data_IF_255072624828
#
_entry.id   IF_255072624828
#
_cell.length_a   1.000
_cell.length_b   1.000
_cell.length_c   1.000
_cell.angle_alpha   90.00
_cell.angle_beta   90.00
_cell.angle_gamma   90.00
#
_symmetry.space_group_name_H-M   'P 1'
#
loop_
_entity.id
_entity.type
_entity.pdbx_description
1 polymer ?
#
# COMPACT_ATOMS: atom_id res chain seq x y z
N UNK A 1 -42.52 50.47 -34.59
CA UNK A 1 -42.10 49.19 -35.63
C UNK A 1 -40.38 49.59 -35.02
N UNK A 2 -39.58 48.80 -34.68
CA UNK A 2 -39.65 47.39 -34.08
C UNK A 2 -39.10 47.52 -32.78
N UNK A 3 -39.29 46.54 -31.72
CA UNK A 3 -39.07 45.90 -30.50
C UNK A 3 -37.92 44.45 -30.95
N UNK A 4 -37.13 44.56 -30.68
CA UNK A 4 -35.57 43.41 -30.34
C UNK A 4 -35.00 43.69 -29.48
N UNK A 5 -34.63 43.98 -27.87
CA UNK A 5 -34.95 42.33 -27.27
C UNK A 5 -33.80 41.13 -27.84
N UNK A 6 -32.79 40.87 -27.60
CA UNK A 6 -32.08 39.64 -27.31
C UNK A 6 -30.77 39.33 -26.33
N UNK A 7 -30.41 39.94 -25.44
CA UNK A 7 -30.09 38.46 -24.79
C UNK A 7 -28.77 38.25 -24.04
N UNK A 8 -27.96 38.69 -23.12
CA UNK A 8 -26.91 38.16 -22.62
C UNK A 8 -26.63 36.96 -22.64
N UNK A 9 -25.77 36.04 -23.72
CA UNK A 9 -25.31 34.88 -23.40
C UNK A 9 -24.19 34.77 -22.50
N UNK A 10 -23.93 35.16 -21.35
CA UNK A 10 -23.54 34.66 -20.35
C UNK A 10 -23.24 33.31 -20.33
N UNK A 11 -22.50 32.67 -20.77
CA UNK A 11 -21.40 31.57 -20.96
C UNK A 11 -20.72 31.17 -19.58
N UNK A 12 -22.09 30.69 -18.54
CA UNK A 12 -20.97 30.54 -16.87
C UNK A 12 -20.89 28.79 -17.86
N UNK A 13 -19.70 29.40 -17.57
CA UNK A 13 -18.55 27.67 -17.64
C UNK A 13 -18.49 26.96 -15.86
N UNK A 14 -19.98 26.44 -15.64
CA UNK A 14 -19.97 25.40 -14.95
C UNK A 14 -18.78 24.41 -15.11
N UNK A 15 -17.18 24.83 -14.37
CA UNK A 15 -16.64 24.15 -14.27
C UNK A 15 -16.79 23.51 -12.82
N UNK A 16 -17.46 21.99 -13.04
CA UNK A 16 -17.56 21.26 -12.25
C UNK A 16 -15.92 20.95 -11.65
N UNK A 17 -15.67 21.44 -10.21
CA UNK A 17 -14.45 21.43 -9.50
C UNK A 17 -14.95 19.67 -9.37
N UNK A 18 -13.86 18.76 -10.12
CA UNK A 18 -13.97 17.20 -9.57
C UNK A 18 -13.62 17.68 -8.11
N UNK A 19 -13.97 17.70 -7.27
CA UNK A 19 -13.78 17.35 -5.94
C UNK A 19 -12.57 16.17 -5.60
N UNK A 20 -10.97 16.72 -5.60
CA UNK A 20 -10.57 15.26 -5.33
C UNK A 20 -11.10 14.55 -4.23
N UNK A 21 -10.82 13.16 -4.71
CA UNK A 21 -11.21 12.03 -3.30
C UNK A 21 -10.38 11.97 -2.24
N UNK A 22 -10.69 12.16 -1.05
CA UNK A 22 -9.73 12.37 0.17
C UNK A 22 -9.96 11.09 1.17
N UNK A 23 -10.99 9.96 1.04
CA UNK A 23 -11.18 8.52 1.93
C UNK A 23 -10.61 7.67 0.96
N UNK A 24 -10.41 6.80 0.87
CA UNK A 24 -10.56 5.13 0.74
C UNK A 24 -11.67 4.72 0.57
N UNK A 25 -11.73 3.83 -0.69
CA UNK A 25 -12.83 2.82 -0.68
C UNK A 25 -12.23 1.26 -0.36
N UNK A 26 -12.69 0.56 0.13
CA UNK A 26 -12.22 -0.54 0.51
C UNK A 26 -11.42 -1.54 -0.51
N UNK A 27 -11.22 -1.16 -1.33
CA UNK A 27 -10.56 -2.36 -2.75
C UNK A 27 -9.37 -0.85 -2.08
N UNK A 28 -8.98 -0.16 -2.23
CA UNK A 28 -8.01 1.04 -1.98
C UNK A 28 -7.20 0.81 -0.68
N UNK A 29 -8.01 0.85 0.59
CA UNK A 29 -7.81 0.35 1.99
C UNK A 29 -7.07 -0.80 2.07
N UNK A 30 -7.70 -1.59 1.37
CA UNK A 30 -7.03 -3.14 0.77
C UNK A 30 -5.67 -2.80 0.35
N UNK A 31 -5.54 -2.30 -1.03
CA UNK A 31 -3.91 -2.26 -1.78
C UNK A 31 -3.14 -1.58 -0.67
N UNK A 32 -3.35 -0.65 0.16
CA UNK A 32 -2.79 0.19 1.07
C UNK A 32 -1.68 -0.84 1.36
N UNK A 33 -2.63 -2.15 2.61
CA UNK A 33 -2.62 -3.19 3.42
C UNK A 33 -1.65 -4.00 2.87
N UNK A 34 -1.88 -4.20 1.43
CA UNK A 34 -1.02 -5.36 0.89
C UNK A 34 0.31 -4.23 0.29
N UNK A 35 0.34 -3.17 0.01
CA UNK A 35 1.79 -2.44 -0.28
C UNK A 35 2.67 -2.42 1.20
N UNK A 36 2.01 -2.45 2.42
CA UNK A 36 2.66 -2.23 4.05
C UNK A 36 2.97 -3.59 4.03
N UNK A 37 2.53 -4.35 3.77
CA UNK A 37 2.38 -6.17 4.68
C UNK A 37 3.78 -6.59 2.90
N UNK A 38 3.53 -6.23 1.92
CA UNK A 38 5.06 -6.50 1.40
C UNK A 38 6.07 -5.89 1.75
N UNK A 39 5.95 -4.41 2.12
CA UNK A 39 7.46 -3.70 2.80
C UNK A 39 7.81 -3.94 4.09
N UNK A 40 7.28 -4.92 4.82
CA UNK A 40 7.75 -5.15 5.96
C UNK A 40 8.01 -6.86 5.94
N UNK A 41 7.46 -7.57 4.77
CA UNK A 41 8.39 -8.49 4.78
C UNK A 41 9.82 -8.51 4.11
N UNK A 42 9.83 -7.61 3.45
CA UNK A 42 11.22 -7.44 2.68
C UNK A 42 11.84 -6.85 3.24
N UNK A 43 11.52 -5.87 4.38
CA UNK A 43 12.62 -5.45 5.29
C UNK A 43 13.01 -6.57 6.57
N UNK A 44 11.60 -7.40 7.13
CA UNK A 44 12.22 -8.10 7.77
C UNK A 44 12.84 -9.58 6.80
N UNK A 45 12.56 -9.93 5.69
CA UNK A 45 13.50 -10.98 5.14
C UNK A 45 14.94 -10.07 5.32
N UNK A 46 15.47 -9.45 4.82
CA UNK A 46 16.64 -8.46 4.71
C UNK A 46 17.22 -8.44 6.13
N UNK A 47 16.71 -8.48 6.97
CA UNK A 47 17.31 -8.17 8.03
C UNK A 47 17.75 -9.21 9.08
N UNK A 48 16.71 -10.58 8.57
CA UNK A 48 17.05 -11.20 9.47
C UNK A 48 17.64 -12.56 8.83
N UNK A 49 17.93 -12.20 7.36
CA UNK A 49 18.66 -13.67 6.58
C UNK A 49 19.17 -14.16 7.47
N UNK A 50 20.60 -13.55 7.81
CA UNK A 50 21.26 -14.61 8.56
C UNK A 50 21.06 -15.18 9.90
N UNK A 51 19.99 -14.99 10.26
CA UNK A 51 19.64 -16.17 11.48
C UNK A 51 18.32 -16.64 11.14
N UNK A 52 18.23 -17.28 9.82
CA UNK A 52 17.44 -18.27 9.28
C UNK A 52 17.92 -19.82 9.82
N UNK A 53 17.04 -20.53 10.56
CA UNK A 53 17.01 -21.78 10.85
C UNK A 53 18.03 -22.84 9.64
N UNK A 54 18.97 -23.32 10.17
CA UNK A 54 19.73 -24.33 9.66
C UNK A 54 18.79 -25.63 8.74
N UNK A 55 19.36 -25.36 7.27
CA UNK A 55 18.28 -26.43 6.27
C UNK A 55 17.11 -25.71 5.75
N UNK A 56 16.86 -24.23 6.52
CA UNK A 56 15.63 -23.94 5.72
C UNK A 56 16.15 -22.46 4.53
N UNK A 57 15.19 -22.23 3.52
CA UNK A 57 15.68 -21.34 2.57
C UNK A 57 15.66 -19.97 3.69
N UNK A 58 16.71 -19.45 2.94
CA UNK A 58 16.99 -18.14 4.13
C UNK A 58 15.49 -16.80 3.76
N UNK A 59 15.37 -16.69 4.62
CA UNK A 59 14.32 -15.69 5.09
C UNK A 59 13.94 -14.58 3.70
N UNK A 60 15.16 -13.94 2.95
CA UNK A 60 14.86 -13.22 2.24
C UNK A 60 14.51 -13.57 1.30
N UNK A 61 15.05 -14.98 1.27
CA UNK A 61 14.28 -16.02 -0.37
C UNK A 61 13.13 -16.19 -0.42
N UNK A 62 12.78 -16.41 0.87
CA UNK A 62 11.44 -16.88 1.21
C UNK A 62 10.53 -15.55 0.63
N UNK A 63 11.11 -14.39 1.08
CA UNK A 63 10.40 -12.98 0.63
C UNK A 63 10.48 -13.21 -0.74
N UNK A 64 11.37 -13.12 -1.64
CA UNK A 64 10.96 -13.21 -2.90
C UNK A 64 10.18 -14.11 -3.56
N UNK A 65 10.27 -15.58 -3.16
CA UNK A 65 8.96 -16.51 -3.55
C UNK A 65 7.89 -15.62 -3.02
N UNK A 66 7.26 -15.31 -2.03
CA UNK A 66 5.70 -14.46 -1.60
C UNK A 66 5.98 -13.71 -2.74
N UNK A 67 6.55 -12.68 -3.26
CA UNK A 67 6.54 -11.61 -4.06
C UNK A 67 6.38 -12.10 -5.65
N UNK A 68 6.77 -13.37 -5.55
CA UNK A 68 6.80 -13.66 -6.76
C UNK A 68 5.32 -14.63 -7.31
N UNK A 69 5.11 -15.64 -6.44
CA UNK A 69 4.00 -16.04 -5.85
C UNK A 69 2.55 -15.18 -6.21
N UNK A 70 2.55 -13.72 -5.79
CA UNK A 70 1.86 -12.64 -5.64
C UNK A 70 1.62 -11.64 -6.32
N UNK A 71 2.89 -12.03 -7.21
CA UNK A 71 3.19 -10.86 -8.24
C UNK A 71 2.24 -9.78 -8.84
N UNK A 72 1.00 -10.66 -9.78
CA UNK A 72 0.65 -9.53 -10.11
C UNK A 72 -0.72 -9.10 -8.99
N UNK A 73 -0.81 -9.61 -7.88
CA UNK A 73 -1.65 -9.25 -6.86
C UNK A 73 -1.13 -7.71 -6.11
N UNK A 74 0.41 -7.88 -5.80
CA UNK A 74 1.08 -6.56 -6.08
C UNK A 74 0.82 -5.66 -7.40
N UNK A 75 0.92 -6.01 -7.92
CA UNK A 75 0.94 -4.84 -9.42
C UNK A 75 -0.65 -4.44 -9.57
N UNK A 76 -1.67 -5.38 -9.22
CA UNK A 76 -2.99 -4.53 -9.36
C UNK A 76 -3.11 -3.58 -7.68
N UNK A 77 -2.42 -3.81 -6.45
CA UNK A 77 -2.50 -2.82 -5.41
C UNK A 77 -1.64 -1.42 -5.79
N UNK A 78 -1.19 -1.38 -6.70
CA UNK A 78 0.03 -0.77 -6.99
C UNK A 78 -0.51 0.04 -8.32
N UNK A 79 -1.32 -0.27 -9.17
CA UNK A 79 -2.06 0.19 -9.86
C UNK A 79 -3.98 1.04 -9.18
N UNK A 80 -4.13 -0.02 -8.26
CA UNK A 80 -5.40 0.92 -7.63
C UNK A 80 -4.95 2.13 -6.88
N UNK A 81 -4.00 2.28 -6.16
CA UNK A 81 -3.35 3.32 -5.29
C UNK A 81 -3.16 4.51 -6.56
N UNK A 82 -2.47 4.18 -7.52
CA UNK A 82 -2.30 5.30 -8.71
C UNK A 82 -3.11 5.63 -9.05
N UNK A 83 -4.21 5.29 -9.46
CA UNK A 83 -5.68 5.71 -9.73
C UNK A 83 -6.04 6.31 -8.55
N UNK A 84 -6.09 6.11 -7.30
CA UNK A 84 -6.86 6.80 -6.74
C UNK A 84 -5.77 7.65 -6.25
N UNK A 85 -4.55 8.02 -6.31
CA UNK A 85 -3.81 9.18 -6.29
C UNK A 85 -3.46 10.16 -7.57
N UNK A 86 -4.00 9.57 -9.11
CA UNK A 86 -4.71 10.22 -9.83
C UNK A 86 -6.21 11.13 -9.55
N UNK A 87 -7.11 10.23 -8.96
CA UNK A 87 -8.12 11.44 -8.77
C UNK A 87 -8.44 11.83 -7.48
N UNK A 88 -7.62 11.77 -6.55
CA UNK A 88 -7.37 12.88 -5.61
C UNK A 88 -6.37 13.57 -6.17
N UNK A 89 -5.99 14.10 -7.18
CA UNK A 89 -5.13 15.83 -8.04
C UNK A 89 -3.96 15.63 -8.12
N UNK A 90 -3.78 14.33 -7.61
CA UNK A 90 -2.44 14.39 -7.11
C UNK A 90 -1.06 14.38 -9.10
N UNK A 91 -0.20 15.51 -8.95
CA UNK A 91 0.19 15.66 -10.30
C UNK A 91 1.84 14.65 -10.65
N UNK A 92 1.91 13.69 -9.43
CA UNK A 92 2.27 12.66 -9.64
C UNK A 92 2.09 11.73 -8.88
N UNK A 93 1.28 10.43 -8.80
CA UNK A 93 0.86 9.25 -8.20
C UNK A 93 2.22 8.35 -8.32
N UNK A 94 3.14 8.05 -9.08
CA UNK A 94 3.96 7.43 -9.09
C UNK A 94 4.44 7.45 -7.75
N UNK A 95 5.20 8.74 -8.15
CA UNK A 95 6.08 9.08 -6.58
C UNK A 95 5.00 8.78 -5.39
N UNK A 96 4.22 9.01 -5.20
CA UNK A 96 3.36 9.20 -3.89
C UNK A 96 2.96 7.69 -3.43
N UNK A 97 3.16 6.70 -4.40
CA UNK A 97 3.16 5.26 -4.42
C UNK A 97 4.73 4.88 -3.26
N UNK A 98 5.40 5.63 -4.77
CA UNK A 98 7.44 5.44 -3.77
C UNK A 98 7.61 5.71 -2.56
N UNK A 99 6.73 6.68 -2.37
CA UNK A 99 6.48 7.41 -0.87
C UNK A 99 5.67 6.60 -0.12
N UNK A 100 4.75 6.43 -0.47
CA UNK A 100 4.37 5.18 0.38
C UNK A 100 5.02 3.85 1.16
N UNK A 101 5.90 3.42 0.00
CA UNK A 101 6.34 1.99 0.06
C UNK A 101 7.24 2.32 0.91
N UNK A 102 8.13 3.59 0.71
CA UNK A 102 9.43 4.11 1.35
C UNK A 102 9.12 4.28 2.79
N UNK A 103 8.26 4.76 3.44
CA UNK A 103 7.32 4.99 4.77
C UNK A 103 7.15 4.06 5.06
N UNK A 104 6.32 2.74 4.46
CA UNK A 104 6.29 1.55 5.53
C UNK A 104 7.06 0.96 5.56
N UNK A 105 8.56 0.88 4.89
CA UNK A 105 9.78 0.34 4.91
C UNK A 105 10.47 1.21 5.67
N UNK A 106 10.28 2.39 6.34
CA UNK A 106 11.28 2.79 6.96
C UNK A 106 10.47 2.87 8.27
N UNK A 107 9.43 3.03 8.48
CA UNK A 107 9.03 2.09 9.96
C UNK A 107 9.69 1.20 10.46
N UNK A 108 9.64 0.04 9.95
CA UNK A 108 10.22 -1.57 10.37
C UNK A 108 11.63 -1.31 10.34
N UNK A 109 12.39 -0.91 9.39
CA UNK A 109 13.60 -0.28 9.34
C UNK A 109 13.92 0.29 10.15
N UNK A 110 13.44 1.53 11.27
CA UNK A 110 13.42 1.71 11.97
C UNK A 110 13.26 1.50 13.50
N UNK A 111 12.41 0.30 13.59
CA UNK A 111 12.67 -0.44 14.46
C UNK A 111 13.40 -1.51 14.70
N UNK A 112 13.74 -2.27 13.37
CA UNK A 112 15.10 -2.99 13.59
C UNK A 112 16.73 -2.24 14.14
N UNK A 113 16.64 -0.71 13.59
CA UNK A 113 17.68 -0.36 13.87
C UNK A 113 18.18 -0.07 15.54
N UNK A 114 16.29 -0.08 16.39
CA UNK A 114 16.84 0.79 17.54
C UNK A 114 17.05 -0.62 18.33
N UNK A 115 16.11 -1.90 17.62
CA UNK A 115 16.61 -3.28 18.46
C UNK A 115 17.63 -3.74 18.16
N UNK A 116 17.87 -4.83 19.25
CA UNK A 116 19.23 -5.74 19.02
C UNK A 116 18.46 -6.62 17.45
N UNK A 117 19.47 -7.17 16.60
CA UNK A 117 19.11 -8.10 15.54
C UNK A 117 18.19 -9.27 16.34
N UNK A 118 18.88 -9.95 17.01
CA UNK A 118 18.33 -11.38 17.94
C UNK A 118 17.07 -11.32 18.18
N UNK A 119 16.52 -9.47 18.80
CA UNK A 119 15.22 -9.21 19.86
C UNK A 119 14.32 -8.90 18.73
N UNK A 120 15.02 -8.17 17.19
CA UNK A 120 13.60 -7.69 16.32
C UNK A 120 13.74 -9.05 15.43
N UNK A 121 14.37 -10.19 15.02
CA UNK A 121 14.31 -11.65 14.60
C UNK A 121 13.54 -12.62 14.96
N UNK A 122 13.33 -12.39 16.37
CA UNK A 122 12.57 -13.12 17.27
C UNK A 122 11.20 -12.89 17.44
N UNK A 123 10.80 -11.66 17.35
CA UNK A 123 9.73 -10.99 17.33
C UNK A 123 9.15 -10.84 15.80
N UNK A 124 9.36 -10.95 14.71
CA UNK A 124 9.52 -10.74 13.47
C UNK A 124 9.34 -11.24 12.47
N UNK A 125 10.35 -12.10 12.78
CA UNK A 125 10.83 -13.44 11.30
C UNK A 125 9.89 -14.67 11.06
N UNK A 126 9.09 -14.84 12.14
CA UNK A 126 8.19 -15.86 11.91
C UNK A 126 6.70 -15.29 10.72
N UNK A 127 6.85 -14.21 10.68
CA UNK A 127 5.89 -13.63 9.75
C UNK A 127 6.08 -14.28 7.72
N UNK A 128 7.40 -14.52 7.88
CA UNK A 128 8.16 -14.82 6.56
C UNK A 128 7.77 -16.02 6.33
N UNK A 129 8.27 -17.16 7.12
CA UNK A 129 7.30 -18.27 6.83
C UNK A 129 5.94 -19.03 6.52
N UNK A 130 5.42 -17.77 7.72
CA UNK A 130 3.85 -18.39 7.95
C UNK A 130 3.22 -17.52 6.27
N UNK A 131 3.42 -16.24 5.99
CA UNK A 131 3.32 -15.79 4.62
C UNK A 131 3.82 -16.46 3.56
N UNK A 132 4.58 -17.46 3.69
CA UNK A 132 5.22 -18.53 2.42
C UNK A 132 4.08 -19.59 2.11
N UNK A 133 3.93 -19.73 3.58
CA UNK A 133 2.37 -20.85 3.49
C UNK A 133 1.23 -20.68 2.73
N UNK A 134 0.73 -19.27 2.46
CA UNK A 134 -0.30 -18.90 2.77
C UNK A 134 -0.93 -18.93 1.45
N UNK A 135 -2.20 -19.30 0.99
CA UNK A 135 -2.75 -19.16 -0.33
C UNK A 135 -2.29 -17.65 -0.95
N UNK A 136 -3.55 -17.45 -2.17
CA UNK A 136 -3.44 -15.72 -2.36
C UNK A 136 -4.44 -15.34 -1.59
N UNK A 137 -5.71 -16.12 -1.59
CA UNK A 137 -6.81 -15.83 -1.07
C UNK A 137 -6.42 -15.56 0.35
N UNK A 138 -5.80 -15.80 1.30
CA UNK A 138 -5.39 -15.86 2.64
C UNK A 138 -4.35 -14.43 2.83
N UNK A 139 -3.43 -14.42 1.95
CA UNK A 139 -2.52 -13.14 1.95
C UNK A 139 -3.89 -11.72 1.24
N UNK A 140 -4.49 -12.26 0.21
CA UNK A 140 -5.80 -10.57 0.19
C UNK A 140 -6.58 -10.49 1.73
N UNK A 141 -6.80 -11.82 2.50
CA UNK A 141 -7.71 -11.62 3.69
C UNK A 141 -7.00 -10.87 4.66
N UNK A 142 -5.62 -11.48 4.47
CA UNK A 142 -5.04 -10.56 5.73
C UNK A 142 -4.78 -9.25 4.74
N UNK A 143 -4.47 -8.69 3.97
CA UNK A 143 -4.61 -7.44 3.78
C UNK A 143 -5.75 -6.49 3.50
N UNK A 144 -6.71 -6.97 3.52
CA UNK A 144 -8.25 -6.68 3.76
C UNK A 144 -9.14 -7.04 5.41
N UNK A 145 -7.51 -7.13 6.06
CA UNK A 145 -8.09 -6.96 7.43
C UNK A 145 -7.27 -5.27 8.31
N UNK A 146 -8.08 -4.69 8.45
CA UNK A 146 -7.52 -3.56 9.23
C UNK A 146 -7.60 -3.58 10.41
N UNK A 147 -6.39 -3.23 11.37
CA UNK A 147 -6.18 -2.87 12.52
C UNK A 147 -6.03 -1.36 13.30
N UNK A 148 -6.15 -1.37 14.58
CA UNK A 148 -5.86 0.16 15.08
C UNK A 148 -4.51 0.68 15.32
N UNK A 149 -3.99 -0.56 15.47
CA UNK A 149 -2.50 -0.47 15.43
C UNK A 149 -1.27 -0.23 14.07
N UNK A 150 -2.21 -0.34 13.08
CA UNK A 150 -1.61 -0.08 11.70
C UNK A 150 -2.45 0.77 11.15
N UNK A 151 -2.96 1.79 11.30
CA UNK A 151 -3.97 2.53 10.65
C UNK A 151 -3.71 2.92 9.50
N UNK A 152 -4.60 2.98 8.29
CA UNK A 152 -4.72 3.27 6.90
C UNK A 152 -4.16 5.07 6.89
N UNK A 153 -3.96 5.46 5.74
CA UNK A 153 -3.00 6.54 5.73
C UNK A 153 -4.19 7.94 5.36
N UNK A 154 -5.89 7.15 4.85
CA UNK A 154 -6.55 7.92 4.72
C UNK A 154 -8.18 7.07 5.41
N UNK A 155 -8.53 7.96 5.99
CA UNK A 155 -10.62 7.31 6.28
C UNK A 155 -11.23 6.40 4.86
N UNK A 156 -11.93 5.45 5.42
CA UNK A 156 -12.74 4.76 4.59
C UNK A 156 -13.92 5.61 4.45
N UNK A 157 -14.08 5.75 2.85
CA UNK A 157 -15.15 6.52 2.96
C UNK A 157 -16.20 5.92 3.23
N UNK A 158 -17.41 6.96 3.82
CA UNK A 158 -19.22 5.84 4.28
C UNK A 158 -19.58 5.66 3.50
#
# INVERSE_FOLDING_TARGET
MRFYLSILLSLFFMSGAAQAKSCYSKTEAEAEQGIRIHSELMVIGLNCQHMTPRGWKNFYSQYRDITNKNADLFANYEKTLINYYRQSGNNNPERELHTLRTTFANKVSTDAAKMRPDVFCSNFATRIPRAAEMSRADFQQWAATFHPSTPLNKPLCN
#
